data_IF_573780023639
#
_entry.id   IF_573780023639
#
_cell.length_a   1.000
_cell.length_b   1.000
_cell.length_c   1.000
_cell.angle_alpha   90.00
_cell.angle_beta   90.00
_cell.angle_gamma   90.00
#
_symmetry.space_group_name_H-M   'P 1'
#
loop_
_entity.id
_entity.type
_entity.pdbx_description
1 polymer ?
#
# COMPACT_ATOMS: atom_id res chain seq x y z
N UNK A 1 10.68 -47.38 -67.02
CA UNK A 1 11.02 -46.46 -67.48
C UNK A 1 11.51 -45.13 -66.87
N UNK A 2 12.77 -44.98 -66.28
CA UNK A 2 14.12 -44.27 -66.67
C UNK A 2 12.91 -42.96 -67.60
N UNK A 3 13.42 -41.35 -67.08
CA UNK A 3 14.74 -41.12 -66.90
C UNK A 3 14.59 -39.65 -66.09
N UNK A 4 15.62 -39.17 -65.12
CA UNK A 4 17.01 -39.09 -64.81
C UNK A 4 17.14 -36.82 -64.98
N UNK A 5 17.95 -36.26 -64.01
CA UNK A 5 18.06 -35.45 -63.94
C UNK A 5 17.85 -33.69 -63.95
N UNK A 6 17.85 -32.72 -63.40
CA UNK A 6 19.61 -32.09 -63.20
C UNK A 6 19.32 -31.39 -61.58
N UNK A 7 20.40 -31.55 -60.88
CA UNK A 7 20.81 -30.80 -59.97
C UNK A 7 21.58 -29.57 -60.69
N UNK A 8 21.43 -28.16 -60.60
CA UNK A 8 22.34 -27.25 -60.60
C UNK A 8 22.73 -26.59 -59.34
N UNK A 9 24.26 -26.71 -59.66
CA UNK A 9 24.94 -25.86 -58.36
C UNK A 9 25.46 -24.89 -58.92
N UNK A 10 25.58 -23.68 -57.84
CA UNK A 10 26.01 -22.31 -58.48
C UNK A 10 26.96 -22.29 -57.16
N UNK A 11 28.17 -22.29 -57.67
CA UNK A 11 29.15 -21.58 -56.51
C UNK A 11 29.06 -20.07 -56.38
N UNK A 12 29.43 -19.71 -55.79
CA UNK A 12 30.23 -18.56 -55.23
C UNK A 12 30.35 -17.28 -55.57
N UNK A 13 30.35 -15.90 -55.24
CA UNK A 13 30.79 -15.02 -55.14
C UNK A 13 31.27 -14.06 -53.81
N UNK A 14 31.97 -14.48 -52.75
CA UNK A 14 32.51 -13.44 -51.92
C UNK A 14 32.84 -11.89 -52.94
N UNK A 15 32.50 -10.98 -52.17
CA UNK A 15 33.08 -9.87 -52.29
C UNK A 15 32.55 -8.95 -50.84
N UNK A 16 33.86 -8.74 -50.45
CA UNK A 16 34.11 -8.29 -49.33
C UNK A 16 34.22 -6.67 -49.62
N UNK A 17 33.80 -5.70 -48.97
CA UNK A 17 33.13 -4.33 -49.11
C UNK A 17 33.38 -3.53 -47.83
N UNK A 18 34.53 -3.75 -47.58
CA UNK A 18 34.33 -2.10 -46.93
C UNK A 18 34.12 -2.14 -45.62
N UNK A 19 34.09 -2.09 -44.55
CA UNK A 19 34.30 -1.47 -42.77
C UNK A 19 34.17 0.20 -43.16
N UNK A 20 32.63 0.50 -42.62
CA UNK A 20 32.61 1.69 -42.55
C UNK A 20 32.50 1.81 -40.71
N UNK A 21 33.39 2.05 -39.78
CA UNK A 21 33.44 2.41 -38.50
C UNK A 21 32.30 3.47 -38.08
N UNK A 22 31.16 3.04 -38.13
CA UNK A 22 30.40 4.00 -36.89
C UNK A 22 31.11 3.39 -35.32
N UNK A 23 31.76 4.41 -34.96
CA UNK A 23 32.20 3.93 -33.78
C UNK A 23 30.96 4.87 -33.22
N UNK A 24 29.94 3.61 -32.54
CA UNK A 24 28.81 3.76 -31.32
C UNK A 24 29.80 4.75 -30.45
N UNK A 25 29.32 5.82 -30.11
CA UNK A 25 30.24 6.56 -28.61
C UNK A 25 29.00 5.20 -27.53
N UNK A 26 29.21 4.46 -27.12
CA UNK A 26 28.20 3.78 -26.61
C UNK A 26 28.54 4.99 -24.96
N UNK A 27 27.60 5.81 -25.09
CA UNK A 27 27.03 6.36 -23.91
C UNK A 27 27.01 5.09 -23.08
N UNK A 28 27.62 5.01 -22.18
CA UNK A 28 27.32 4.28 -20.63
C UNK A 28 26.14 5.33 -19.91
N UNK A 29 25.11 5.55 -20.19
CA UNK A 29 24.04 6.05 -19.51
C UNK A 29 24.55 4.97 -18.42
N UNK A 30 25.10 5.58 -17.61
CA UNK A 30 25.09 5.56 -15.99
C UNK A 30 23.81 5.75 -15.74
N UNK A 31 22.84 4.52 -15.49
CA UNK A 31 21.68 4.67 -14.99
C UNK A 31 21.78 4.64 -13.48
N UNK A 32 21.68 5.80 -12.76
CA UNK A 32 21.83 6.32 -11.53
C UNK A 32 20.63 5.22 -11.34
N UNK A 33 20.53 4.01 -10.57
CA UNK A 33 19.65 3.34 -10.22
C UNK A 33 19.19 4.52 -8.98
N UNK A 34 18.26 4.73 -8.93
CA UNK A 34 17.36 5.40 -8.15
C UNK A 34 17.43 4.35 -7.03
N UNK A 35 18.41 4.93 -5.67
CA UNK A 35 18.13 4.34 -4.84
C UNK A 35 16.93 4.06 -4.04
N UNK A 36 16.26 2.60 -4.30
CA UNK A 36 14.98 2.72 -3.65
C UNK A 36 15.21 2.37 -1.99
N UNK A 37 14.23 2.61 -1.23
CA UNK A 37 14.36 2.38 0.31
C UNK A 37 14.43 0.90 1.08
N UNK A 38 15.58 0.26 1.55
CA UNK A 38 15.36 -1.14 1.39
C UNK A 38 14.24 -1.12 2.66
N UNK A 39 13.61 -2.14 2.26
CA UNK A 39 12.39 -2.66 3.25
C UNK A 39 12.87 -3.31 4.61
N UNK A 40 12.50 -3.33 5.30
CA UNK A 40 13.11 -3.80 6.76
C UNK A 40 14.49 -3.16 7.15
N UNK A 41 14.86 -2.00 6.43
CA UNK A 41 16.13 -1.72 6.66
C UNK A 41 16.56 -0.90 7.84
N UNK A 42 15.54 -0.92 9.00
CA UNK A 42 15.51 -1.09 10.78
C UNK A 42 14.96 -1.71 11.11
N UNK A 43 15.34 -3.00 11.82
CA UNK A 43 14.81 -3.84 12.78
C UNK A 43 14.10 -3.41 13.94
N UNK A 44 12.82 -4.04 14.39
CA UNK A 44 11.96 -3.53 15.01
C UNK A 44 12.93 -4.30 16.66
N UNK A 45 12.17 -4.11 17.51
CA UNK A 45 13.03 -5.15 18.41
C UNK A 45 12.20 -6.46 18.83
N UNK A 46 12.97 -7.69 18.93
CA UNK A 46 12.31 -8.52 19.31
C UNK A 46 11.05 -9.06 20.17
N UNK A 47 10.99 -8.01 21.34
CA UNK A 47 10.25 -8.13 22.20
C UNK A 47 8.82 -7.39 21.69
N UNK A 48 8.98 -6.55 20.60
CA UNK A 48 7.60 -5.74 20.05
C UNK A 48 7.36 -6.55 18.58
N UNK A 49 8.01 -7.29 18.05
CA UNK A 49 7.77 -8.23 16.96
C UNK A 49 7.10 -9.06 17.78
N UNK A 50 7.15 -9.61 18.50
CA UNK A 50 6.73 -10.65 19.76
C UNK A 50 5.11 -10.36 20.20
N UNK A 51 5.32 -8.60 20.83
CA UNK A 51 3.81 -8.14 21.25
C UNK A 51 3.19 -8.06 20.48
N UNK A 52 3.12 -7.57 18.64
CA UNK A 52 2.54 -7.25 17.82
C UNK A 52 1.85 -8.95 16.96
N UNK A 53 3.14 -10.13 17.24
CA UNK A 53 2.49 -11.22 16.68
C UNK A 53 1.31 -11.49 17.70
N UNK A 54 1.59 -11.18 19.01
CA UNK A 54 1.04 -11.66 20.34
C UNK A 54 -0.84 -10.84 20.18
N UNK A 55 -0.34 -9.43 19.95
CA UNK A 55 -1.83 -8.95 19.55
C UNK A 55 -2.62 -9.02 18.17
N UNK A 56 -2.03 -9.40 17.16
CA UNK A 56 -2.61 -10.03 15.98
C UNK A 56 -2.95 -11.43 16.41
N UNK A 57 -2.71 -12.00 17.24
CA UNK A 57 -3.23 -13.58 18.06
C UNK A 57 -4.41 -13.35 18.66
N UNK A 58 -4.53 -12.48 19.62
CA UNK A 58 -5.44 -12.42 20.52
C UNK A 58 -6.26 -10.94 20.01
N UNK A 59 -6.42 -10.44 18.78
CA UNK A 59 -7.71 -9.79 17.92
C UNK A 59 -8.55 -10.95 17.41
N UNK A 60 -7.83 -12.40 16.44
CA UNK A 60 -8.26 -13.59 16.38
C UNK A 60 -8.91 -14.10 17.59
N UNK A 61 -8.41 -14.03 18.69
CA UNK A 61 -9.08 -14.64 19.56
C UNK A 61 -10.07 -13.99 20.10
N UNK A 62 -10.15 -12.87 20.71
CA UNK A 62 -11.43 -11.76 20.69
C UNK A 62 -12.73 -11.94 19.43
N UNK A 63 -12.23 -11.71 18.44
CA UNK A 63 -13.09 -11.57 17.24
C UNK A 63 -14.30 -13.09 17.00
N UNK A 64 -13.61 -14.41 17.70
CA UNK A 64 -14.02 -15.65 17.26
C UNK A 64 -15.48 -15.75 18.75
N UNK A 65 -15.33 -15.35 19.72
CA UNK A 65 -16.42 -14.45 20.47
C UNK A 65 -17.56 -13.96 20.38
N UNK A 66 -16.84 -12.60 19.93
CA UNK A 66 -18.49 -11.47 19.43
C UNK A 66 -19.37 -12.24 18.46
N UNK A 67 -18.92 -12.65 17.42
CA UNK A 67 -20.06 -13.31 16.43
C UNK A 67 -20.74 -14.44 16.76
N UNK A 68 -20.82 -15.15 17.96
CA UNK A 68 -21.11 -16.31 18.46
C UNK A 68 -22.19 -15.97 19.76
N UNK A 69 -21.92 -15.16 20.38
CA UNK A 69 -22.76 -14.37 21.17
C UNK A 69 -24.06 -13.21 20.54
N UNK A 70 -23.27 -12.54 19.85
CA UNK A 70 -24.19 -11.73 19.29
C UNK A 70 -24.97 -11.82 18.19
N UNK A 71 -25.01 -13.41 17.16
CA UNK A 71 -25.78 -13.56 16.47
C UNK A 71 -27.10 -14.34 17.28
N UNK A 72 -27.20 -14.86 18.23
CA UNK A 72 -28.32 -15.52 19.00
C UNK A 72 -29.07 -14.49 19.71
N UNK A 73 -28.41 -13.37 19.71
CA UNK A 73 -29.20 -12.18 20.61
C UNK A 73 -30.27 -11.38 19.59
N UNK A 74 -29.53 -11.29 18.01
CA UNK A 74 -30.46 -10.10 17.58
C UNK A 74 -31.68 -10.93 16.65
N UNK A 75 -32.37 -12.27 16.80
CA UNK A 75 -33.64 -12.73 16.14
C UNK A 75 -34.42 -12.95 17.22
N UNK A 76 -34.34 -12.50 18.79
CA UNK A 76 -35.59 -12.50 19.71
C UNK A 76 -35.80 -11.50 20.50
N UNK A 77 -36.35 -10.35 19.52
CA UNK A 77 -36.80 -9.30 20.50
C UNK A 77 -36.05 -8.09 20.37
N UNK A 78 -37.05 -6.70 19.92
CA UNK A 78 -37.82 -6.04 20.54
C UNK A 78 -38.39 -5.02 19.54
N UNK A 79 -39.36 -4.71 19.21
CA UNK A 79 -40.16 -3.77 18.83
C UNK A 79 -40.60 -2.96 20.32
N UNK A 80 -39.74 -1.46 19.96
CA UNK A 80 -40.73 -0.62 21.08
C UNK A 80 -40.07 0.69 20.52
N UNK A 81 -40.45 2.23 20.82
CA UNK A 81 -40.33 3.89 20.36
C UNK A 81 -39.29 4.22 20.97
N UNK A 82 -38.11 4.66 20.11
CA UNK A 82 -37.14 5.91 20.80
C UNK A 82 -37.83 7.26 21.04
N UNK A 83 -37.77 7.34 22.41
CA UNK A 83 -38.44 9.23 22.62
C UNK A 83 -37.20 9.61 22.64
N UNK A 84 -37.00 10.76 22.31
CA UNK A 84 -35.54 11.92 21.93
C UNK A 84 -36.09 12.78 22.94
N UNK A 85 -34.89 13.10 23.94
CA UNK A 85 -34.89 14.17 25.08
C UNK A 85 -33.89 15.28 24.35
N UNK A 86 -34.52 16.13 24.65
CA UNK A 86 -33.99 17.13 24.03
C UNK A 86 -32.30 17.84 24.33
N UNK A 87 -31.56 17.88 23.25
CA UNK A 87 -30.23 18.66 22.74
C UNK A 87 -30.73 19.45 22.41
N UNK A 88 -30.11 20.70 22.91
CA UNK A 88 -30.57 22.03 22.90
C UNK A 88 -30.33 22.72 20.92
N UNK A 89 -31.57 23.42 20.25
CA UNK A 89 -31.83 23.58 19.41
C UNK A 89 -30.28 24.58 18.43
N UNK A 90 -29.16 24.44 17.98
CA UNK A 90 -28.50 25.29 17.14
C UNK A 90 -29.42 26.13 16.18
N UNK A 91 -29.23 27.80 16.21
CA UNK A 91 -30.04 28.21 15.04
C UNK A 91 -29.49 27.80 13.56
N UNK A 92 -30.66 27.68 13.09
CA UNK A 92 -30.56 26.96 11.74
C UNK A 92 -30.59 27.30 10.35
N UNK A 93 -29.20 28.19 10.30
CA UNK A 93 -28.42 28.89 9.63
C UNK A 93 -27.02 28.46 9.31
N UNK A 94 -26.38 27.86 10.53
CA UNK A 94 -25.49 26.94 9.77
C UNK A 94 -25.19 25.55 9.92
N UNK A 95 -25.69 24.92 8.63
CA UNK A 95 -25.68 23.89 8.71
C UNK A 95 -24.00 23.27 8.04
N UNK A 96 -23.06 23.10 9.07
CA UNK A 96 -22.11 22.61 8.50
C UNK A 96 -22.25 21.49 8.06
N UNK A 97 -22.33 21.28 6.84
CA UNK A 97 -21.97 20.02 5.92
C UNK A 97 -21.23 19.63 6.48
N UNK A 98 -20.94 17.98 7.06
CA UNK A 98 -20.38 16.85 7.29
C UNK A 98 -19.21 17.15 6.25
N UNK A 99 -18.09 18.02 6.70
CA UNK A 99 -16.96 18.07 5.82
C UNK A 99 -16.41 16.94 5.11
N UNK A 100 -16.80 16.71 3.28
CA UNK A 100 -15.84 15.58 3.16
C UNK A 100 -15.06 15.02 4.01
N UNK A 101 -15.31 13.99 4.14
CA UNK A 101 -13.56 12.77 4.82
C UNK A 101 -12.38 13.85 4.14
N UNK A 102 -11.25 14.24 4.76
CA UNK A 102 -10.53 15.43 4.44
C UNK A 102 -9.62 14.43 3.13
N UNK A 103 -10.01 14.72 1.65
CA UNK A 103 -9.36 14.00 1.01
C UNK A 103 -7.70 14.09 1.04
N UNK A 104 -7.03 12.97 1.44
CA UNK A 104 -5.59 13.19 1.77
C UNK A 104 -4.92 13.01 0.12
N UNK A 105 -4.46 13.69 -0.18
CA UNK A 105 -4.10 13.34 -1.60
C UNK A 105 -2.92 12.23 -1.73
N UNK A 106 -2.45 11.83 -0.72
CA UNK A 106 -1.51 10.96 -0.60
C UNK A 106 -2.26 9.77 -0.26
N UNK A 107 -2.96 9.27 0.05
CA UNK A 107 -4.25 8.36 -0.17
C UNK A 107 -4.02 7.45 -1.18
N UNK A 108 -4.53 7.82 -2.02
CA UNK A 108 -4.28 7.49 -3.66
C UNK A 108 -3.32 7.41 -4.38
N UNK A 109 -3.03 5.48 -5.20
CA UNK A 109 -1.47 5.76 -5.95
C UNK A 109 -1.98 5.10 -6.99
N UNK A 110 -1.07 4.76 -8.14
CA UNK A 110 -1.33 4.27 -9.04
C UNK A 110 -0.51 3.65 -9.85
N UNK A 111 -1.21 2.18 -9.98
CA UNK A 111 -0.40 1.30 -11.08
C UNK A 111 0.70 1.94 -11.81
N UNK A 112 1.89 1.62 -12.14
CA UNK A 112 3.19 2.34 -12.75
C UNK A 112 3.00 1.62 -13.86
N UNK A 113 3.45 -0.03 -13.59
CA UNK A 113 4.07 -1.17 -14.56
C UNK A 113 4.00 -2.58 -13.82
N UNK A 114 4.14 -3.48 -14.58
CA UNK A 114 4.36 -4.84 -13.94
C UNK A 114 6.13 -5.50 -14.32
N UNK A 115 6.83 -5.20 -13.69
CA UNK A 115 8.21 -5.51 -14.23
C UNK A 115 8.29 -7.12 -13.94
N UNK A 116 8.04 -7.76 -13.34
CA UNK A 116 7.82 -9.15 -13.30
C UNK A 116 6.47 -10.09 -12.93
N UNK A 117 6.70 -11.54 -13.47
CA UNK A 117 5.54 -12.02 -13.07
C UNK A 117 5.31 -11.91 -11.42
N UNK A 118 3.90 -11.39 -11.12
CA UNK A 118 3.56 -11.84 -9.75
C UNK A 118 4.41 -9.90 -8.98
N UNK A 119 4.75 -9.17 -9.75
CA UNK A 119 5.14 -7.85 -9.15
C UNK A 119 4.30 -6.96 -9.46
N UNK A 120 3.50 -5.91 -8.71
CA UNK A 120 3.15 -5.08 -9.18
C UNK A 120 3.73 -3.60 -9.06
N UNK A 121 4.49 -2.43 -9.98
CA UNK A 121 5.17 -1.67 -9.51
C UNK A 121 4.06 0.07 -9.15
N UNK A 122 3.88 0.74 -8.23
CA UNK A 122 3.77 1.76 -8.18
C UNK A 122 3.82 2.86 -8.76
N UNK A 123 3.53 4.01 -8.22
CA UNK A 123 4.14 5.52 -9.12
C UNK A 123 5.07 5.95 -8.21
N UNK A 124 5.33 5.69 -6.71
CA UNK A 124 6.62 6.22 -6.14
C UNK A 124 7.92 4.95 -5.97
N UNK A 125 7.78 4.52 -7.00
CA UNK A 125 8.56 3.21 -7.84
C UNK A 125 8.67 2.20 -6.37
N UNK A 126 7.77 1.83 -5.79
CA UNK A 126 7.53 0.90 -4.63
C UNK A 126 6.93 -0.19 -5.96
N UNK A 127 7.52 -1.89 -5.32
CA UNK A 127 7.03 -2.64 -5.96
C UNK A 127 6.87 -3.89 -4.76
N UNK A 128 5.66 -4.49 -5.20
CA UNK A 128 4.53 -5.47 -4.36
C UNK A 128 4.41 -6.62 -4.67
N UNK A 129 4.54 -7.52 -4.19
CA UNK A 129 4.34 -9.05 -4.82
C UNK A 129 3.28 -9.33 -4.25
N UNK A 130 2.52 -10.69 -4.97
CA UNK A 130 1.09 -11.13 -4.65
C UNK A 130 1.50 -12.19 -4.81
N UNK A 131 0.08 -13.15 -4.78
CA UNK A 131 0.23 -14.74 -5.06
C UNK A 131 0.26 -14.95 -6.04
N UNK A 132 0.66 -15.90 -7.17
CA UNK A 132 0.42 -16.81 -8.31
C UNK A 132 -1.49 -16.76 -8.45
N UNK A 133 -1.99 -16.98 -7.44
CA UNK A 133 -3.34 -17.11 -7.46
C UNK A 133 -4.37 -15.78 -7.69
N UNK A 134 -3.80 -14.99 -7.37
CA UNK A 134 -4.05 -13.67 -7.78
C UNK A 134 -3.86 -12.66 -9.02
N UNK A 135 -2.98 -13.76 -9.73
CA UNK A 135 -2.03 -12.96 -10.97
C UNK A 135 -3.39 -13.21 -12.35
N UNK A 136 -4.26 -13.88 -12.11
CA UNK A 136 -5.71 -13.56 -13.02
C UNK A 136 -6.67 -12.38 -12.78
N UNK A 137 -6.78 -11.42 -11.46
CA UNK A 137 -6.96 -10.23 -11.21
C UNK A 137 -6.13 -9.25 -11.40
N UNK A 138 -4.75 -9.34 -11.08
CA UNK A 138 -3.89 -8.38 -11.67
C UNK A 138 -3.43 -8.15 -13.08
N UNK A 139 -3.89 -8.81 -13.67
CA UNK A 139 -3.88 -8.79 -14.99
C UNK A 139 -4.67 -8.02 -15.46
N UNK A 140 -5.87 -7.82 -14.88
CA UNK A 140 -7.00 -7.02 -15.30
C UNK A 140 -6.81 -5.37 -15.16
N UNK A 141 -5.70 -4.95 -14.38
CA UNK A 141 -5.48 -4.07 -13.87
C UNK A 141 -4.68 -3.02 -15.29
N UNK A 142 -4.28 -1.68 -15.19
CA UNK A 142 -3.73 -1.33 -16.21
C UNK A 142 -2.78 0.11 -15.53
N UNK A 143 -2.02 0.29 -16.06
CA UNK A 143 -0.86 1.62 -15.44
C UNK A 143 -2.10 2.87 -15.51
N UNK A 144 -1.88 3.15 -14.71
CA UNK A 144 -2.63 4.61 -14.47
C UNK A 144 -4.00 4.17 -13.32
N UNK A 145 -4.08 2.94 -13.37
CA UNK A 145 -5.29 2.55 -12.67
C UNK A 145 -5.02 2.88 -11.06
N UNK A 146 -6.17 3.79 -10.36
CA UNK A 146 -5.88 4.47 -9.01
C UNK A 146 -6.51 3.37 -8.23
N UNK A 147 -5.28 2.70 -7.51
CA UNK A 147 -5.23 1.78 -6.07
C UNK A 147 -5.19 2.67 -4.79
N UNK A 148 -5.57 1.56 -3.59
CA UNK A 148 -5.79 2.09 -1.94
C UNK A 148 -5.04 0.74 -1.41
N UNK A 149 -3.56 1.11 -1.15
CA UNK A 149 -2.94 0.55 0.15
C UNK A 149 -3.77 0.44 1.20
N UNK A 150 -4.14 -0.84 1.74
CA UNK A 150 -4.85 -1.00 3.25
C UNK A 150 -4.28 -2.16 3.57
N UNK A 151 -3.94 -2.20 5.16
CA UNK A 151 -3.32 -3.39 6.10
C UNK A 151 -4.54 -4.63 5.89
N UNK A 152 -3.68 -5.94 5.63
CA UNK A 152 -5.04 -6.84 5.86
C UNK A 152 -5.49 -6.89 7.18
N UNK A 153 -6.65 -7.08 7.67
CA UNK A 153 -7.49 -7.13 8.56
C UNK A 153 -7.09 -8.46 8.38
N UNK A 154 -6.83 -9.19 9.54
CA UNK A 154 -6.72 -11.16 10.00
C UNK A 154 -7.81 -11.25 10.28
N UNK A 155 -9.16 -11.21 10.18
CA UNK A 155 -10.26 -11.92 10.83
C UNK A 155 -10.61 -12.99 9.72
N UNK A 156 -10.60 -12.87 8.63
CA UNK A 156 -10.97 -14.30 7.88
C UNK A 156 -10.01 -14.57 6.42
N UNK A 157 -8.50 -13.91 6.34
CA UNK A 157 -7.39 -14.66 5.49
C UNK A 157 -6.26 -15.29 5.37
N UNK A 158 -5.78 -15.41 4.61
CA UNK A 158 -4.37 -16.23 4.64
C UNK A 158 -3.43 -14.89 5.13
N UNK A 159 -2.73 -15.93 6.19
CA UNK A 159 -1.54 -14.91 6.56
C UNK A 159 -0.50 -14.54 5.60
N UNK A 160 0.07 -15.18 4.43
CA UNK A 160 1.00 -15.01 3.38
C UNK A 160 1.11 -13.22 3.21
N UNK A 161 0.11 -12.89 3.27
CA UNK A 161 0.58 -11.35 2.81
C UNK A 161 -0.14 -10.33 4.10
N UNK A 162 0.31 -9.81 4.18
CA UNK A 162 0.19 -8.80 5.28
C UNK A 162 -0.71 -7.10 4.68
N UNK A 163 -0.88 -7.02 3.73
CA UNK A 163 -1.56 -6.10 3.04
C UNK A 163 -2.39 -6.40 1.80
N UNK A 164 -3.24 -5.40 1.19
CA UNK A 164 -4.32 -5.21 0.22
C UNK A 164 -4.11 -4.18 -0.55
N UNK A 165 -4.02 -4.73 -2.20
CA UNK A 165 -4.25 -3.32 -2.62
C UNK A 165 -5.71 -3.31 -3.53
N UNK A 166 -6.71 -2.47 -3.54
CA UNK A 166 -7.66 -2.27 -4.14
C UNK A 166 -7.75 -1.16 -4.95
N UNK A 167 -8.04 -1.67 -6.00
CA UNK A 167 -8.41 -1.23 -7.62
C UNK A 167 -9.56 -0.17 -7.57
N UNK A 168 -9.94 0.98 -7.24
CA UNK A 168 -10.90 1.55 -7.27
C UNK A 168 -11.58 2.01 -8.41
N UNK A 169 -11.01 1.64 -9.64
CA UNK A 169 -11.81 2.18 -10.97
C UNK A 169 -12.64 0.46 -11.30
N UNK A 170 -11.97 -0.76 -10.92
CA UNK A 170 -12.41 -2.00 -11.08
C UNK A 170 -13.27 -2.76 -9.24
N UNK A 171 -12.95 -1.92 -8.70
CA UNK A 171 -13.31 -2.70 -7.32
C UNK A 171 -12.60 -4.33 -7.04
N UNK A 172 -11.85 -4.39 -7.65
CA UNK A 172 -11.18 -5.89 -7.46
C UNK A 172 -9.81 -5.10 -6.10
N UNK A 173 -9.37 -6.76 -5.37
CA UNK A 173 -8.65 -6.71 -4.62
C UNK A 173 -7.35 -7.49 -4.87
N UNK A 174 -6.50 -7.51 -4.44
CA UNK A 174 -5.05 -8.31 -4.67
C UNK A 174 -4.03 -8.05 -3.04
N UNK A 175 -3.97 -9.76 -2.50
CA UNK A 175 -2.86 -9.94 -1.56
C UNK A 175 -1.57 -9.47 -1.41
N UNK A 176 -1.12 -8.28 -1.10
CA UNK A 176 0.27 -8.15 -1.72
C UNK A 176 1.54 -8.15 0.06
N UNK A 177 2.41 -8.13 -0.55
CA UNK A 177 3.42 -7.98 0.47
C UNK A 177 4.69 -7.02 -0.17
N UNK A 178 4.92 -5.92 0.73
CA UNK A 178 6.05 -4.92 0.12
C UNK A 178 7.60 -5.87 -0.40
N UNK A 179 7.85 -5.37 -1.68
CA UNK A 179 9.42 -6.56 -2.51
C UNK A 179 10.39 -5.21 -2.10
N UNK A 180 9.77 -3.87 -3.03
CA UNK A 180 10.63 -3.30 -2.76
C UNK A 180 10.24 -1.24 -2.64
N UNK A 181 10.88 -0.74 -1.46
CA UNK A 181 10.28 0.46 -1.00
C UNK A 181 10.13 1.63 -2.38
N UNK A 182 9.58 2.83 -1.79
CA UNK A 182 9.83 4.11 -2.84
C UNK A 182 11.07 4.28 -3.39
N UNK A 183 11.30 4.96 -4.15
CA UNK A 183 12.56 5.77 -4.78
C UNK A 183 13.15 6.99 -3.19
N UNK A 184 14.23 6.76 -2.93
CA UNK A 184 14.28 7.14 -2.21
C UNK A 184 14.43 9.17 -1.95
N UNK A 185 14.03 9.71 -1.77
CA UNK A 185 13.64 11.23 -1.83
C UNK A 185 12.89 11.65 -3.51
N UNK A 186 12.25 11.01 -4.41
CA UNK A 186 11.19 10.86 -4.95
C UNK A 186 10.43 12.11 -5.13
N UNK A 187 9.50 12.20 -6.20
CA UNK A 187 8.67 13.17 -5.96
C UNK A 187 7.90 12.80 -5.14
N UNK A 188 7.07 10.98 -5.05
CA UNK A 188 5.61 11.08 -4.58
C UNK A 188 6.04 10.49 -3.14
N UNK A 189 7.75 10.20 -2.74
CA UNK A 189 8.04 9.55 -1.55
C UNK A 189 7.58 10.11 -0.81
N UNK A 190 6.86 9.76 0.88
CA UNK A 190 6.67 10.64 1.75
C UNK A 190 7.64 10.09 2.84
N UNK A 191 8.44 11.06 3.92
CA UNK A 191 9.10 10.66 4.82
C UNK A 191 8.77 11.52 6.28
N UNK A 192 9.18 11.12 7.29
CA UNK A 192 8.84 11.45 8.82
C UNK A 192 9.88 12.80 9.07
N UNK A 193 9.07 13.90 8.75
CA UNK A 193 10.00 15.41 8.78
C UNK A 193 10.53 15.44 10.74
N UNK A 194 9.50 14.80 11.88
CA UNK A 194 9.52 15.22 12.89
C UNK A 194 8.55 13.93 13.61
N UNK A 195 8.63 14.24 14.74
CA UNK A 195 7.38 13.28 15.91
C UNK A 195 7.40 14.33 17.21
N UNK A 196 6.46 14.20 17.23
CA UNK A 196 6.13 14.54 18.86
C UNK A 196 5.69 13.54 19.82
N UNK A 197 5.85 12.68 20.54
CA UNK A 197 5.78 12.02 21.50
C UNK A 197 4.72 11.85 22.44
N UNK A 198 4.78 13.09 22.86
CA UNK A 198 4.00 13.71 23.49
C UNK A 198 2.76 13.52 23.88
N UNK A 199 2.76 14.43 22.41
CA UNK A 199 1.12 14.68 21.29
C UNK A 199 0.43 13.26 20.82
N UNK A 200 1.64 12.69 20.35
CA UNK A 200 1.30 11.55 19.61
C UNK A 200 1.34 11.63 18.35
N UNK A 201 2.06 12.53 17.80
CA UNK A 201 2.34 13.51 16.20
C UNK A 201 3.36 13.11 15.58
N UNK A 202 2.72 12.97 14.37
CA UNK A 202 3.97 13.10 13.39
C UNK A 202 3.45 13.77 12.04
N UNK A 203 4.75 14.05 11.81
CA UNK A 203 4.82 15.44 10.88
C UNK A 203 5.52 14.62 9.84
N UNK A 204 5.20 14.53 8.35
CA UNK A 204 5.13 13.93 7.30
C UNK A 204 5.61 15.19 6.42
N UNK A 205 6.18 15.10 5.20
CA UNK A 205 6.96 15.78 4.54
C UNK A 205 6.77 15.11 3.27
N UNK A 206 6.40 15.39 1.91
CA UNK A 206 6.68 14.11 0.46
C UNK A 206 7.87 15.15 -0.13
N UNK A 207 8.32 14.52 -1.44
CA UNK A 207 9.02 14.87 -2.24
C UNK A 207 8.92 16.58 -2.91
N UNK A 208 7.53 17.16 -3.00
CA UNK A 208 7.77 18.14 -3.94
C UNK A 208 7.37 18.93 -2.50
N UNK A 209 7.65 18.40 -1.01
CA UNK A 209 7.33 19.66 0.18
C UNK A 209 6.28 19.73 0.61
N UNK A 210 5.41 19.62 0.25
CA UNK A 210 3.92 19.62 0.95
C UNK A 210 4.46 18.63 2.40
N UNK A 211 3.39 19.34 3.00
CA UNK A 211 3.51 18.71 4.54
C UNK A 211 2.25 18.76 5.06
N UNK A 212 2.59 17.79 6.12
CA UNK A 212 1.06 17.11 6.63
C UNK A 212 1.27 16.69 8.12
N UNK A 213 0.08 16.39 8.97
CA UNK A 213 0.10 16.16 10.60
C UNK A 213 -0.97 15.45 11.03
N UNK A 214 -0.14 14.29 11.92
CA UNK A 214 -0.95 13.39 11.90
C UNK A 214 -0.79 12.66 13.71
N UNK A 215 -2.46 12.80 13.76
CA UNK A 215 -2.17 12.06 15.16
C UNK A 215 -2.64 10.54 15.11
N UNK A 216 -1.49 10.06 15.97
CA UNK A 216 -1.03 8.23 16.08
C UNK A 216 -2.26 7.88 16.85
N UNK A 217 -3.41 6.85 16.67
CA UNK A 217 -4.00 6.06 17.69
C UNK A 217 -2.93 5.55 18.50
N UNK A 218 -3.86 6.04 20.28
CA UNK A 218 -2.88 5.87 21.25
C UNK A 218 -2.76 4.24 21.57
N UNK A 219 -3.65 3.25 21.51
CA UNK A 219 -3.31 1.75 20.53
C UNK A 219 -2.67 1.78 20.41
N UNK A 220 -1.60 2.23 19.66
CA UNK A 220 -0.82 1.54 18.43
C UNK A 220 0.42 2.84 18.81
N UNK A 221 0.96 3.24 20.19
CA UNK A 221 1.90 3.88 20.85
C UNK A 221 3.05 3.56 20.86
N UNK A 222 2.78 2.21 21.25
CA UNK A 222 4.12 0.85 21.49
C UNK A 222 4.65 0.92 20.59
N UNK A 223 4.22 0.68 19.01
CA UNK A 223 5.39 0.96 17.51
C UNK A 223 5.87 2.16 17.51
N UNK A 224 4.61 3.17 17.82
CA UNK A 224 5.00 4.71 16.96
C UNK A 224 6.68 4.68 18.11
N UNK A 225 7.24 4.36 19.32
CA UNK A 225 8.35 5.25 19.99
C UNK A 225 9.25 4.87 19.06
N UNK A 226 9.72 3.72 18.10
CA UNK A 226 10.63 3.23 17.48
C UNK A 226 11.01 4.20 15.94
N UNK A 227 9.54 4.79 15.72
CA UNK A 227 9.68 5.92 14.68
C UNK A 227 10.91 6.82 14.66
N UNK A 228 11.64 7.19 13.12
CA UNK A 228 12.53 8.35 13.27
C UNK A 228 12.02 8.92 12.12
N UNK A 229 12.83 9.67 12.60
CA UNK A 229 12.96 11.18 11.58
C UNK A 229 13.84 10.32 10.55
N UNK A 230 13.38 10.69 9.02
CA UNK A 230 13.50 10.24 7.54
C UNK A 230 13.12 8.72 7.22
N UNK A 231 12.56 8.17 8.36
CA UNK A 231 11.95 6.83 8.16
C UNK A 231 11.09 7.26 6.70
N UNK A 232 10.71 6.03 5.88
CA UNK A 232 9.86 5.98 4.66
C UNK A 232 8.64 5.65 4.76
N UNK A 233 7.47 6.66 4.68
CA UNK A 233 5.83 6.08 5.22
C UNK A 233 5.27 6.02 3.80
N UNK A 234 4.37 5.27 3.52
CA UNK A 234 3.01 4.76 2.95
C UNK A 234 2.06 5.38 3.48
N UNK A 235 0.75 6.04 2.78
CA UNK A 235 0.09 6.12 3.29
C UNK A 235 -1.06 5.02 2.99
N UNK A 236 -2.10 4.80 3.68
CA UNK A 236 -2.98 3.59 2.91
C UNK A 236 -4.45 3.94 3.91
N UNK A 237 -5.11 3.39 2.95
CA UNK A 237 -6.54 3.41 3.94
C UNK A 237 -6.79 2.52 5.17
N UNK A 238 -7.33 3.04 6.04
CA UNK A 238 -7.74 1.53 7.19
C UNK A 238 -9.09 1.32 7.32
N UNK A 239 -9.08 0.52 5.99
CA UNK A 239 -10.99 0.06 6.09
C UNK A 239 -10.75 -1.28 6.93
N UNK A 240 -10.81 -1.00 8.37
CA UNK A 240 -11.21 -2.50 9.37
C UNK A 240 -12.60 -2.06 9.11
N UNK A 241 -13.56 -3.13 9.19
CA UNK A 241 -14.87 -3.78 9.18
C UNK A 241 -15.72 -2.84 9.75
N UNK A 242 -15.33 -2.16 10.89
CA UNK A 242 -15.45 -1.78 12.31
C UNK A 242 -15.45 0.17 11.94
N UNK A 243 -15.37 0.32 10.48
CA UNK A 243 -14.72 2.25 10.38
C UNK A 243 -15.24 2.96 10.75
N UNK A 244 -16.63 2.31 10.82
CA UNK A 244 -17.87 3.95 11.25
C UNK A 244 -18.07 3.96 12.85
N UNK A 245 -16.62 2.75 13.80
CA UNK A 245 -16.57 3.77 15.02
C UNK A 245 -14.91 4.17 14.98
N UNK A 246 -14.54 4.44 14.30
CA UNK A 246 -12.57 4.50 14.34
C UNK A 246 -12.70 6.09 13.53
N UNK A 247 -12.18 7.07 14.32
CA UNK A 247 -11.56 8.39 13.72
C UNK A 247 -10.16 8.13 13.24
N UNK A 248 -10.01 7.34 13.23
CA UNK A 248 -8.56 7.06 12.40
C UNK A 248 -8.46 6.01 11.19
N UNK A 249 -9.12 6.87 10.76
CA UNK A 249 -9.51 6.25 8.85
C UNK A 249 -8.06 5.92 8.01
N UNK A 250 -7.15 6.47 8.78
CA UNK A 250 -5.79 6.33 7.93
C UNK A 250 -4.59 5.05 8.00
N UNK A 251 -3.89 4.10 7.59
CA UNK A 251 -2.73 3.67 7.97
C UNK A 251 -1.79 4.41 7.17
N UNK A 252 -0.35 4.80 7.99
CA UNK A 252 0.86 5.16 8.18
C UNK A 252 1.71 4.02 8.15
N UNK A 253 1.82 3.66 6.84
CA UNK A 253 2.95 2.33 7.03
C UNK A 253 4.36 2.59 6.81
N UNK A 254 5.04 2.25 7.87
CA UNK A 254 6.54 2.75 7.47
C UNK A 254 7.15 1.50 6.64
N UNK A 255 7.77 1.68 5.98
CA UNK A 255 8.64 0.73 4.87
C UNK A 255 10.16 0.18 5.76
N UNK A 256 10.64 1.36 6.10
CA UNK A 256 11.94 1.16 6.84
C UNK A 256 11.78 0.07 7.86
N UNK A 257 10.73 -0.15 8.74
CA UNK A 257 10.17 -0.99 9.94
C UNK A 257 9.69 -2.31 9.38
N UNK A 258 8.42 -2.53 8.29
CA UNK A 258 7.37 -3.40 7.66
C UNK A 258 6.32 -3.47 8.56
N UNK A 259 5.61 -2.29 8.82
CA UNK A 259 4.33 -2.28 9.94
C UNK A 259 4.20 -0.95 9.68
N UNK A 260 2.26 -0.67 10.37
CA UNK A 260 1.60 0.36 10.31
C UNK A 260 0.84 0.65 11.82
N UNK A 261 0.69 2.07 11.36
CA UNK A 261 -0.09 2.79 12.74
C UNK A 261 -1.06 3.34 12.28
N UNK A 262 -2.43 3.02 12.84
CA UNK A 262 -3.87 3.79 12.33
C UNK A 262 -3.58 5.58 13.05
N UNK A 263 -3.69 5.82 11.95
CA UNK A 263 -3.66 7.70 12.38
C UNK A 263 -5.04 8.21 11.31
N UNK A 264 -5.06 9.81 12.06
CA UNK A 264 -5.67 10.88 11.47
C UNK A 264 -5.07 11.97 11.03
N UNK A 265 -5.45 12.73 9.89
CA UNK A 265 -4.88 13.88 9.62
C UNK A 265 -5.51 15.04 10.49
N UNK A 266 -4.63 15.99 10.53
CA UNK A 266 -5.47 17.23 11.49
C UNK A 266 -4.94 18.32 10.76
#
# INVERSE_FOLDING_TARGET
MKAVTKKALIAGLTLLTMMNGLSAEDTEQSQTTEDNVLINSRPMSPEQSKLMKAKRIAELQSGTQIEAEEMETQLSGLIIPIKWQNCGIPSSDDMICSTASSYSPHLYHWVDSFPAQNVLKLEDGSEWSFSVDEAYIARSWRGGDTVVISPKSSWFWSYDYSYVLTNKSLGSYIDVNPFVGPVAWGPYTVWVAGIDYTLGQVYLVNGQGERSTWVINSSDIYLFKDWAVNDTILIGDNDSWLWWFSSYNHALINVNMNHYLRAREI
#
